data_IF_109406357393
#
_entry.id   IF_109406357393
#
_cell.length_a   1.000
_cell.length_b   1.000
_cell.length_c   1.000
_cell.angle_alpha   90.00
_cell.angle_beta   90.00
_cell.angle_gamma   90.00
#
_symmetry.space_group_name_H-M   'P 1'
#
loop_
_entity.id
_entity.type
_entity.pdbx_description
1 polymer ?
#
# COMPACT_ATOMS: atom_id res chain seq x y z
N UNK A 1 -3.12 1.10 16.55
CA UNK A 1 -2.04 1.11 15.42
C UNK A 1 -2.71 0.15 14.34
N UNK A 2 -2.58 -1.19 14.74
CA UNK A 2 -2.78 -2.33 13.92
C UNK A 2 -4.08 -2.41 13.17
N UNK A 3 -5.59 -1.88 13.79
CA UNK A 3 -6.91 -1.97 13.12
C UNK A 3 -6.88 -0.64 11.99
N UNK A 4 -6.18 0.29 12.31
CA UNK A 4 -5.70 1.90 11.26
C UNK A 4 -5.12 0.94 10.29
N UNK A 5 -3.75 0.22 10.71
CA UNK A 5 -3.17 -0.41 8.95
C UNK A 5 -3.79 -1.34 8.28
N UNK A 6 -4.71 -2.27 9.14
CA UNK A 6 -5.72 -3.10 8.27
C UNK A 6 -6.90 -2.44 7.69
N UNK A 7 -7.82 -1.22 7.90
CA UNK A 7 -8.18 -0.29 7.79
C UNK A 7 -8.11 0.17 5.92
N UNK A 8 -6.68 0.77 6.34
CA UNK A 8 -6.07 1.32 5.28
C UNK A 8 -5.98 0.24 4.28
N UNK A 9 -5.62 -0.96 4.33
CA UNK A 9 -4.93 -1.87 3.04
C UNK A 9 -6.70 -2.34 2.70
N UNK A 10 -7.32 -2.35 3.86
CA UNK A 10 -8.72 -2.80 3.13
C UNK A 10 -9.98 -2.37 2.61
N UNK A 11 -9.67 -1.06 2.56
CA UNK A 11 -10.60 0.26 2.62
C UNK A 11 -10.18 1.03 1.33
N UNK A 12 -8.69 1.91 1.41
CA UNK A 12 -8.46 2.63 0.38
C UNK A 12 -8.62 1.90 -1.02
N UNK A 13 -8.90 2.12 -2.15
CA UNK A 13 -8.67 2.00 -3.54
C UNK A 13 -6.89 2.33 -3.60
N UNK A 14 -6.39 3.11 -2.95
CA UNK A 14 -5.33 3.51 -3.27
C UNK A 14 -4.09 3.42 -2.42
N UNK A 15 -4.69 2.01 -1.69
CA UNK A 15 -3.38 1.34 -0.58
C UNK A 15 -2.20 0.85 -1.64
N UNK A 16 -0.94 1.50 -1.83
CA UNK A 16 0.00 0.94 -2.55
C UNK A 16 0.87 0.03 -2.02
N UNK A 17 1.90 -0.70 -2.58
CA UNK A 17 2.69 -1.19 -1.94
C UNK A 17 3.51 -0.73 -1.42
N UNK A 18 4.03 0.47 -1.59
CA UNK A 18 4.53 1.58 -1.05
C UNK A 18 4.53 2.49 0.03
N UNK A 19 3.33 2.12 0.66
CA UNK A 19 2.67 2.27 1.88
C UNK A 19 2.70 1.01 2.54
N UNK A 20 3.31 -0.02 2.21
CA UNK A 20 3.87 -1.51 3.23
C UNK A 20 4.50 -0.97 4.34
N UNK A 21 5.78 -0.68 4.09
CA UNK A 21 7.08 0.05 4.83
C UNK A 21 6.66 1.19 5.69
N UNK A 22 6.31 2.16 4.92
CA UNK A 22 5.84 3.49 6.47
C UNK A 22 4.75 2.73 7.58
N UNK A 23 3.81 1.93 6.98
CA UNK A 23 2.63 1.46 7.78
C UNK A 23 3.74 0.45 8.98
N UNK A 24 4.77 -0.54 8.54
CA UNK A 24 5.42 -0.98 9.26
C UNK A 24 5.91 -0.71 10.15
N UNK A 25 6.67 0.53 9.90
CA UNK A 25 7.27 1.68 10.49
C UNK A 25 6.92 1.95 11.53
N UNK A 26 5.75 2.54 11.31
CA UNK A 26 4.52 3.23 12.53
C UNK A 26 4.37 2.06 13.12
N UNK A 27 3.92 0.94 12.85
CA UNK A 27 3.53 -0.42 13.79
C UNK A 27 4.74 -0.74 14.78
N UNK A 28 6.27 -0.90 14.17
CA UNK A 28 7.24 -0.77 14.96
C UNK A 28 7.30 -0.10 16.18
N UNK A 29 7.60 1.21 15.61
CA UNK A 29 8.12 2.28 16.85
C UNK A 29 6.59 2.33 17.78
N UNK A 30 4.97 1.97 17.41
CA UNK A 30 4.44 1.74 18.70
C UNK A 30 4.47 0.74 19.46
N UNK A 31 4.89 -0.16 18.77
CA UNK A 31 5.51 -1.94 19.56
C UNK A 31 6.40 -1.61 20.41
N UNK A 32 7.39 -0.64 19.88
CA UNK A 32 9.02 -0.40 20.66
C UNK A 32 8.61 0.61 22.14
N UNK A 33 7.56 1.77 22.03
CA UNK A 33 7.46 2.55 22.81
C UNK A 33 6.60 1.83 23.91
N UNK A 34 5.55 1.15 23.33
CA UNK A 34 4.76 0.36 24.13
C UNK A 34 5.95 -0.66 25.03
N UNK A 35 6.29 -1.67 24.92
CA UNK A 35 7.50 -2.31 25.37
C UNK A 35 8.41 -1.72 26.43
N UNK A 36 9.31 -0.26 26.13
CA UNK A 36 9.56 0.69 27.02
C UNK A 36 8.75 1.18 28.22
N UNK A 37 7.67 1.48 28.10
CA UNK A 37 6.47 1.75 29.07
C UNK A 37 6.21 0.95 30.46
N UNK A 38 6.99 1.08 31.03
CA UNK A 38 6.36 0.14 32.64
C UNK A 38 4.72 0.23 33.31
N UNK A 39 3.91 0.75 32.38
CA UNK A 39 2.77 0.79 32.63
C UNK A 39 2.46 -0.40 32.49
N UNK A 40 2.35 -1.29 31.38
CA UNK A 40 2.18 -2.18 31.57
C UNK A 40 2.68 -3.68 31.83
N UNK A 41 1.52 -4.70 32.26
CA UNK A 41 2.17 -5.77 32.63
C UNK A 41 3.13 -6.74 31.47
N UNK A 42 3.81 -7.41 32.34
CA UNK A 42 5.04 -8.27 31.68
C UNK A 42 4.55 -8.90 30.62
N UNK A 43 3.28 -9.90 30.71
CA UNK A 43 2.72 -10.52 30.08
C UNK A 43 2.15 -9.62 28.39
N UNK A 44 2.09 -8.97 28.60
CA UNK A 44 1.18 -7.52 27.38
C UNK A 44 2.95 -7.58 26.85
N UNK A 45 3.87 -6.51 27.94
CA UNK A 45 5.08 -6.60 27.18
C UNK A 45 5.85 -7.82 26.66
N UNK A 46 5.93 -8.73 26.82
CA UNK A 46 5.97 -10.28 26.41
C UNK A 46 5.60 -10.30 24.73
N UNK A 47 4.10 -10.00 24.94
CA UNK A 47 2.85 -10.49 23.34
C UNK A 47 3.59 -9.01 22.73
N UNK A 48 4.02 -7.75 23.17
CA UNK A 48 4.59 -6.83 22.36
C UNK A 48 5.90 -7.13 21.78
N UNK A 49 7.02 -7.81 22.37
CA UNK A 49 8.00 -8.51 22.41
C UNK A 49 7.93 -9.61 20.81
N UNK A 50 6.58 -10.46 21.03
CA UNK A 50 5.87 -11.76 20.18
C UNK A 50 5.75 -10.91 18.55
N UNK A 51 4.77 -9.82 18.86
CA UNK A 51 4.26 -9.24 17.55
C UNK A 51 5.91 -8.77 17.03
N UNK A 52 6.48 -7.55 17.73
CA UNK A 52 7.52 -6.89 16.91
C UNK A 52 8.91 -8.09 16.45
N UNK A 53 9.13 -9.05 16.74
CA UNK A 53 9.40 -10.32 15.98
C UNK A 53 9.22 -10.99 15.16
N UNK A 54 7.93 -10.72 15.33
CA UNK A 54 6.49 -11.11 14.18
C UNK A 54 6.84 -10.26 12.97
N UNK A 55 6.83 -9.25 13.25
CA UNK A 55 6.79 -7.73 12.05
C UNK A 55 8.38 -7.65 11.63
N UNK A 56 9.15 -8.25 12.22
CA UNK A 56 10.86 -8.05 11.84
C UNK A 56 10.64 -9.10 10.62
N UNK A 57 10.18 -10.23 10.80
CA UNK A 57 10.10 -11.49 9.80
C UNK A 57 9.61 -11.22 8.62
N UNK A 58 8.21 -10.17 8.48
CA UNK A 58 8.04 -10.01 7.20
C UNK A 58 9.10 -8.75 6.81
N UNK A 59 9.08 -8.10 7.45
CA UNK A 59 10.29 -6.70 7.49
C UNK A 59 10.93 -7.06 6.33
N UNK A 60 12.00 -8.63 6.51
CA UNK A 60 13.17 -8.96 6.00
C UNK A 60 12.65 -9.12 4.49
N UNK A 61 11.27 -9.80 4.71
CA UNK A 61 11.15 -9.96 3.19
C UNK A 61 10.79 -9.18 2.27
N UNK A 62 9.96 -8.27 3.07
CA UNK A 62 9.49 -6.65 1.97
C UNK A 62 10.82 -5.86 1.36
N UNK A 63 12.08 -6.06 2.28
CA UNK A 63 12.79 -5.48 2.01
C UNK A 63 13.84 -6.34 1.42
N UNK A 64 13.79 -7.96 1.14
CA UNK A 64 14.09 -8.27 0.16
C UNK A 64 13.81 -8.40 -1.16
N UNK A 65 12.24 -7.74 -1.52
CA UNK A 65 12.28 -7.98 -2.71
C UNK A 65 12.08 -6.52 -3.76
N UNK A 66 12.54 -6.46 -4.30
CA UNK A 66 12.43 -5.97 -5.32
C UNK A 66 11.32 -4.93 -5.81
N UNK A 67 10.20 -5.47 -5.91
CA UNK A 67 8.51 -4.57 -6.02
C UNK A 67 8.55 -3.94 -5.23
N UNK A 68 8.77 -4.05 -4.29
CA UNK A 68 8.69 -3.05 -2.63
C UNK A 68 9.72 -1.99 -2.44
N UNK A 69 10.95 -1.78 -3.39
CA UNK A 69 11.86 -1.22 -3.34
C UNK A 69 11.99 -0.25 -4.69
N UNK A 70 11.42 -0.79 -5.51
CA UNK A 70 11.01 -0.29 -6.93
C UNK A 70 9.76 0.62 -6.58
N UNK A 71 8.58 0.50 -6.14
CA UNK A 71 7.54 1.00 -5.54
C UNK A 71 7.80 2.19 -4.94
N UNK A 72 8.43 1.77 -3.67
CA UNK A 72 8.73 3.51 -2.75
C UNK A 72 9.63 4.57 -3.39
N UNK A 73 9.91 4.04 -4.32
CA UNK A 73 11.08 4.76 -4.87
C UNK A 73 10.51 5.37 -6.43
N UNK A 74 9.33 5.14 -6.81
CA UNK A 74 8.66 5.41 -7.87
C UNK A 74 7.52 6.42 -7.08
N UNK A 75 7.31 6.25 -5.72
CA UNK A 75 6.51 7.24 -5.36
C UNK A 75 6.91 8.38 -5.31
N UNK A 76 5.81 9.71 -5.39
CA UNK A 76 6.72 10.90 -5.33
C UNK A 76 6.60 12.10 -4.23
N UNK A 77 6.34 10.98 -3.06
CA UNK A 77 6.30 11.33 -1.66
C UNK A 77 7.50 10.80 -1.02
N UNK A 78 8.27 10.38 -1.45
CA UNK A 78 9.53 9.05 -0.74
C UNK A 78 10.58 9.34 -1.58
N UNK A 79 10.53 8.67 -2.69
CA UNK A 79 11.64 9.13 -3.83
C UNK A 79 12.82 8.64 -2.66
N UNK A 80 14.22 8.83 -2.98
CA UNK A 80 15.41 8.86 -2.15
C UNK A 80 15.67 9.72 -0.89
N UNK A 81 14.33 10.39 -0.90
CA UNK A 81 14.14 11.22 0.51
C UNK A 81 14.11 10.43 1.76
N UNK A 82 12.93 9.40 1.70
CA UNK A 82 12.51 8.80 2.72
C UNK A 82 13.80 8.23 3.34
N UNK A 83 14.32 7.33 2.43
CA UNK A 83 15.67 6.42 2.81
C UNK A 83 16.58 7.08 3.56
N UNK A 84 17.13 8.33 3.25
CA UNK A 84 18.16 9.20 4.23
C UNK A 84 17.24 9.61 5.04
N UNK A 85 16.35 9.62 5.20
CA UNK A 85 15.58 10.25 6.53
C UNK A 85 15.82 9.20 7.67
N UNK A 86 15.66 7.80 7.16
CA UNK A 86 15.11 6.58 7.78
C UNK A 86 16.65 6.04 8.54
N UNK A 87 17.82 6.60 7.53
CA UNK A 87 19.47 6.33 8.13
C UNK A 87 19.55 4.76 7.09
N UNK A 88 18.71 4.50 6.25
CA UNK A 88 19.33 3.71 5.59
C UNK A 88 20.65 3.08 4.63
N UNK A 89 20.92 2.27 4.60
CA UNK A 89 22.45 1.84 4.41
C UNK A 89 22.64 2.92 2.85
N UNK A 90 23.84 3.19 2.27
CA UNK A 90 23.63 4.10 0.91
C UNK A 90 23.72 3.21 0.21
N UNK A 91 24.77 1.91 0.17
CA UNK A 91 24.45 0.49 -0.88
C UNK A 91 23.24 0.11 -0.98
N UNK A 92 22.55 0.24 0.04
CA UNK A 92 20.45 -0.64 -0.15
C UNK A 92 20.15 1.05 -1.32
N UNK A 93 20.46 2.14 -0.92
CA UNK A 93 19.82 2.85 -1.73
C UNK A 93 20.22 2.89 -2.99
N UNK A 94 21.99 2.61 -3.28
CA UNK A 94 22.10 2.51 -4.65
C UNK A 94 21.93 1.20 -5.18
N UNK A 95 21.44 0.07 -4.58
CA UNK A 95 21.00 -0.99 -5.32
C UNK A 95 19.71 -0.78 -5.65
N UNK A 96 18.94 0.04 -4.84
CA UNK A 96 17.65 0.53 -5.30
C UNK A 96 17.27 1.16 -6.76
N UNK A 97 17.72 2.10 -6.57
CA UNK A 97 18.50 2.84 -7.79
C UNK A 97 18.68 2.01 -8.90
N UNK A 98 19.84 1.24 -8.64
CA UNK A 98 20.33 0.35 -9.66
C UNK A 98 19.38 -0.84 -10.56
N UNK A 99 18.71 -1.37 -9.77
CA UNK A 99 17.51 -2.17 -9.63
C UNK A 99 16.07 -1.41 -10.64
N UNK A 100 15.96 0.04 -10.24
CA UNK A 100 14.85 0.17 -10.52
C UNK A 100 15.53 1.12 -12.21
N UNK A 101 16.64 1.02 -12.35
CA UNK A 101 16.91 1.85 -13.69
C UNK A 101 17.49 0.62 -14.76
N UNK A 102 17.32 -0.81 -14.09
CA UNK A 102 17.63 -1.99 -14.75
C UNK A 102 16.36 -2.42 -15.81
N UNK A 103 15.55 -2.48 -14.87
CA UNK A 103 14.10 -2.75 -15.30
C UNK A 103 13.65 -1.90 -16.16
N UNK A 104 13.66 0.01 -15.94
CA UNK A 104 13.38 1.18 -16.89
C UNK A 104 14.18 0.86 -17.90
N UNK A 105 15.61 0.24 -18.39
CA UNK A 105 16.08 -0.03 -19.60
C UNK A 105 16.43 -1.12 -19.70
N UNK A 106 15.17 -2.29 -19.40
CA UNK A 106 15.33 -3.70 -19.86
C UNK A 106 14.44 -3.90 -21.10
N UNK A 107 14.76 -4.14 -22.04
CA UNK A 107 14.55 -4.44 -23.70
C UNK A 107 12.52 -4.68 -23.03
N UNK A 108 12.64 -5.46 -22.88
CA UNK A 108 11.21 -5.94 -22.36
C UNK A 108 10.19 -4.55 -21.97
N UNK A 109 10.64 -3.85 -21.43
CA UNK A 109 9.88 -2.32 -21.33
C UNK A 109 10.39 -1.04 -22.05
N UNK A 110 11.85 -0.87 -22.66
CA UNK A 110 11.94 0.08 -23.72
C UNK A 110 11.52 -0.15 -24.62
N UNK A 111 11.33 -0.87 -25.36
CA UNK A 111 10.52 -1.48 -26.91
C UNK A 111 8.68 -1.54 -25.68
N UNK A 112 7.88 -0.77 -25.98
CA UNK A 112 6.74 -0.41 -25.60
C UNK A 112 6.13 0.39 -27.44
N UNK A 113 5.88 -0.55 -28.08
CA UNK A 113 5.24 -0.11 -29.62
C UNK A 113 4.64 0.99 -29.17
N UNK A 114 5.09 2.38 -29.72
CA UNK A 114 4.21 3.61 -29.50
C UNK A 114 2.57 3.18 -29.35
N UNK A 115 1.94 3.57 -28.14
CA UNK A 115 1.02 3.12 -27.49
C UNK A 115 -0.24 4.19 -28.54
N UNK A 116 -1.40 3.96 -29.27
CA UNK A 116 -1.88 4.75 -30.52
C UNK A 116 -2.66 5.27 -29.33
N UNK A 117 -2.70 6.18 -29.22
CA UNK A 117 -3.61 7.24 -28.17
C UNK A 117 -4.72 6.78 -27.75
N UNK A 118 -4.70 6.28 -26.88
CA UNK A 118 -5.31 5.79 -26.29
C UNK A 118 -7.04 6.76 -26.35
N UNK A 119 -7.94 6.23 -26.98
CA UNK A 119 -8.86 7.34 -26.95
C UNK A 119 -10.04 7.27 -25.88
N UNK A 120 -10.25 8.60 -25.31
CA UNK A 120 -10.89 9.54 -24.41
C UNK A 120 -11.47 8.09 -24.03
N UNK A 121 -11.33 7.44 -22.87
CA UNK A 121 -12.47 6.44 -21.75
C UNK A 121 -13.94 7.22 -22.36
N UNK A 122 -14.76 7.01 -22.54
CA UNK A 122 -16.08 7.68 -22.97
C UNK A 122 -17.08 7.82 -21.29
N UNK A 123 -16.68 9.23 -21.24
CA UNK A 123 -17.53 9.93 -19.94
C UNK A 123 -18.73 9.83 -19.97
N UNK A 124 -19.28 8.46 -20.15
CA UNK A 124 -20.84 8.04 -19.72
C UNK A 124 -21.37 8.93 -18.27
N UNK A 125 -21.35 10.43 -18.76
CA UNK A 125 -22.31 11.03 -17.83
C UNK A 125 -23.32 11.70 -18.62
N UNK A 126 -24.32 11.24 -19.42
CA UNK A 126 -25.85 11.62 -19.67
C UNK A 126 -26.91 11.12 -18.51
N UNK A 127 -27.27 11.72 -17.67
CA UNK A 127 -28.58 11.62 -17.22
C UNK A 127 -29.29 12.21 -18.62
N UNK A 128 -30.90 11.42 -18.63
CA UNK A 128 -32.34 11.89 -18.74
C UNK A 128 -33.02 10.89 -19.63
N UNK A 129 -34.24 10.74 -19.01
CA UNK A 129 -35.53 11.16 -19.53
C UNK A 129 -36.01 10.63 -21.27
N UNK A 130 -36.85 9.57 -21.30
CA UNK A 130 -37.85 9.56 -21.12
C UNK A 130 -38.90 8.29 -21.81
N UNK A 131 -39.94 7.91 -21.83
CA UNK A 131 -40.90 6.43 -21.65
C UNK A 131 -41.19 5.62 -22.42
N UNK A 132 -41.43 4.51 -22.18
CA UNK A 132 -42.57 3.48 -22.36
C UNK A 132 -42.46 2.35 -21.58
N UNK A 133 -43.54 1.98 -20.88
CA UNK A 133 -44.84 1.53 -20.57
C UNK A 133 -44.50 -0.18 -20.74
N UNK A 134 -44.29 -1.40 -19.67
CA UNK A 134 -45.52 -2.38 -19.96
C UNK A 134 -45.42 -2.79 -18.42
N UNK A 135 -46.48 -2.71 -17.47
CA UNK A 135 -46.90 -3.69 -16.34
C UNK A 135 -46.25 -4.29 -15.08
N UNK A 136 -46.95 -3.57 -14.16
CA UNK A 136 -46.96 -4.49 -12.59
C UNK A 136 -47.98 -5.32 -12.87
N UNK A 137 -48.19 -6.19 -11.75
CA UNK A 137 -48.80 -6.40 -10.74
C UNK A 137 -48.34 -6.32 -9.35
N UNK A 138 -48.62 -5.60 -8.23
CA UNK A 138 -48.84 -5.53 -7.20
C UNK A 138 -48.96 -7.18 -5.92
N UNK A 139 -48.16 -7.18 -5.55
CA UNK A 139 -49.22 -7.67 -3.90
C UNK A 139 -47.28 -7.35 -3.47
N UNK A 140 -47.71 -6.20 -2.61
CA UNK A 140 -48.02 -6.04 -1.03
C UNK A 140 -46.79 -7.17 0.12
N UNK A 141 -46.27 -6.52 0.93
CA UNK A 141 -46.31 -6.70 2.14
C UNK A 141 -45.68 -7.22 3.24
N UNK A 142 -45.06 -7.08 4.31
CA UNK A 142 -45.01 -6.22 4.88
C UNK A 142 -43.54 -6.56 5.79
N UNK A 143 -42.17 -5.13 6.21
CA UNK A 143 -41.57 -5.53 7.57
C UNK A 143 -42.19 -5.74 8.91
N UNK A 144 -41.32 -6.57 9.42
CA UNK A 144 -40.96 -6.44 10.23
C UNK A 144 -39.38 -6.49 10.90
#
# INVERSE_FOLDING_TARGET
>A
IFKQATLLFSTKDTANLADVIPVMDSIDSVLEVGMGTKKYHDSIRLGLALARRTLNRYYSKTDASDAYRVAMLLHPRYKTTYWKDHDWEPEWIAMGVNITRGIYNSPEYATVPDMPPQDPLPINSQSSDNPQVCSSPNVAVQLS
#
